data_IF_045403014432
#
_entry.id   IF_045403014432
#
_cell.length_a   1.000
_cell.length_b   1.000
_cell.length_c   1.000
_cell.angle_alpha   90.00
_cell.angle_beta   90.00
_cell.angle_gamma   90.00
#
_symmetry.space_group_name_H-M   'P 1'
#
loop_
_entity.id
_entity.type
_entity.pdbx_description
1 polymer ?
#
# COMPACT_ATOMS: atom_id res chain seq x y z
N UNK A 1 48.92 25.32 -23.58
CA UNK A 1 47.38 25.27 -23.33
C UNK A 1 47.18 26.31 -22.38
N UNK A 2 46.45 26.34 -22.21
CA UNK A 2 45.57 27.82 -21.35
C UNK A 2 44.88 26.61 -20.74
N UNK A 3 44.30 26.79 -19.39
CA UNK A 3 43.49 25.64 -18.37
C UNK A 3 42.85 26.74 -16.87
N UNK A 4 41.41 26.45 -17.18
CA UNK A 4 41.36 26.96 -15.80
C UNK A 4 41.75 26.30 -14.60
N UNK A 5 42.30 26.26 -13.52
CA UNK A 5 42.23 25.50 -12.26
C UNK A 5 41.02 24.80 -11.83
N UNK A 6 41.03 24.31 -11.44
CA UNK A 6 39.71 23.59 -10.62
C UNK A 6 39.81 22.94 -8.91
N UNK A 7 40.56 23.77 -8.69
CA UNK A 7 41.02 23.68 -7.13
C UNK A 7 40.37 24.46 -6.48
N UNK A 8 39.86 24.70 -5.39
CA UNK A 8 39.23 25.11 -4.42
C UNK A 8 40.69 26.33 -3.85
N UNK A 9 41.58 25.96 -3.90
CA UNK A 9 42.04 27.05 -3.48
C UNK A 9 42.95 27.92 -4.92
N UNK A 10 42.83 27.91 -6.13
CA UNK A 10 42.81 28.40 -7.17
C UNK A 10 41.58 28.49 -7.64
N UNK A 11 40.06 28.95 -7.99
CA UNK A 11 39.32 28.41 -8.12
C UNK A 11 38.72 29.27 -9.92
N UNK A 12 38.81 28.77 -10.55
CA UNK A 12 38.51 29.43 -11.76
C UNK A 12 39.99 29.73 -12.67
N UNK A 13 41.06 29.95 -12.06
CA UNK A 13 42.28 30.83 -11.98
C UNK A 13 43.00 29.90 -13.36
N UNK A 14 43.29 30.74 -14.13
CA UNK A 14 43.84 30.48 -15.51
C UNK A 14 45.36 30.38 -15.23
N UNK A 15 46.08 29.45 -15.58
CA UNK A 15 47.65 28.78 -15.98
C UNK A 15 48.25 28.11 -17.06
N UNK A 16 49.28 28.58 -17.72
CA UNK A 16 49.55 27.72 -19.01
C UNK A 16 50.94 26.57 -18.46
N UNK A 17 50.07 25.47 -19.08
CA UNK A 17 51.00 24.29 -18.41
C UNK A 17 51.31 23.39 -19.89
N UNK A 18 52.46 22.50 -19.22
CA UNK A 18 53.09 21.55 -20.02
C UNK A 18 51.54 20.81 -20.59
N UNK A 19 51.31 20.15 -21.86
CA UNK A 19 50.24 19.20 -22.28
C UNK A 19 50.96 17.92 -21.78
N UNK A 20 52.19 17.58 -21.77
CA UNK A 20 52.30 16.16 -21.67
C UNK A 20 52.70 15.97 -20.64
N UNK A 21 52.25 16.81 -19.62
CA UNK A 21 53.10 17.03 -18.13
C UNK A 21 53.00 15.30 -17.26
N UNK A 22 52.11 14.77 -17.54
CA UNK A 22 51.99 13.44 -17.42
C UNK A 22 52.63 12.31 -17.95
N UNK A 23 53.22 11.95 -19.15
CA UNK A 23 54.21 11.42 -19.45
C UNK A 23 55.21 11.55 -19.00
N UNK A 24 56.00 10.05 -18.75
CA UNK A 24 57.34 9.62 -18.48
C UNK A 24 58.25 10.66 -19.60
N UNK A 25 59.05 11.07 -19.21
CA UNK A 25 59.87 12.39 -19.65
C UNK A 25 59.02 13.16 -20.37
N UNK A 26 57.92 13.57 -19.40
CA UNK A 26 57.00 15.08 -19.97
C UNK A 26 57.51 16.33 -19.50
N UNK A 27 57.32 17.23 -19.94
CA UNK A 27 57.68 18.47 -19.87
C UNK A 27 56.94 19.26 -18.44
N UNK A 28 57.55 19.64 -17.25
CA UNK A 28 57.34 20.13 -16.22
C UNK A 28 56.86 21.97 -16.11
N UNK A 29 56.76 22.53 -17.13
CA UNK A 29 56.88 23.49 -17.57
C UNK A 29 54.83 23.97 -16.77
N UNK A 30 55.08 25.06 -15.78
CA UNK A 30 53.72 25.91 -15.19
C UNK A 30 53.49 27.35 -15.06
N UNK A 31 53.11 28.09 -15.20
CA UNK A 31 52.71 29.37 -14.74
C UNK A 31 51.34 29.76 -14.59
N UNK A 32 50.75 30.43 -13.81
CA UNK A 32 49.73 31.31 -13.90
C UNK A 32 49.89 32.77 -14.55
N UNK A 33 48.67 32.63 -15.25
CA UNK A 33 48.24 34.15 -15.87
C UNK A 33 47.42 34.71 -15.33
N UNK A 34 46.58 34.87 -14.57
CA UNK A 34 45.85 35.59 -14.02
C UNK A 34 46.54 35.57 -12.44
N UNK A 35 45.87 37.04 -11.62
CA UNK A 35 46.25 37.35 -10.19
C UNK A 35 45.77 35.99 -9.22
N UNK A 36 46.38 35.79 -8.24
CA UNK A 36 45.47 35.19 -6.91
C UNK A 36 44.09 35.09 -7.21
N UNK A 37 43.96 34.68 -6.88
CA UNK A 37 42.00 34.25 -6.56
C UNK A 37 41.24 35.21 -5.39
N UNK A 38 40.43 36.02 -4.95
CA UNK A 38 40.40 36.95 -4.11
C UNK A 38 39.65 35.99 -3.15
N UNK A 39 39.72 36.37 -1.82
CA UNK A 39 39.37 35.93 -0.73
C UNK A 39 37.82 35.00 -1.03
N UNK A 40 36.58 35.98 -1.15
CA UNK A 40 35.51 35.77 -1.85
C UNK A 40 35.21 35.06 -2.46
N UNK A 41 36.31 34.85 -3.64
CA UNK A 41 35.83 34.11 -4.89
C UNK A 41 36.26 32.31 -4.26
N UNK A 42 37.77 32.22 -3.54
CA UNK A 42 37.69 31.25 -2.36
C UNK A 42 36.41 30.84 -1.11
N UNK A 43 35.70 31.46 -0.70
CA UNK A 43 34.98 31.56 0.06
C UNK A 43 33.39 30.32 -0.69
N UNK A 44 33.12 31.25 -2.00
CA UNK A 44 32.17 30.68 -3.28
C UNK A 44 32.53 29.60 -3.70
N UNK A 45 33.80 29.06 -3.88
CA UNK A 45 34.49 27.64 -3.99
C UNK A 45 34.08 26.85 -3.16
N UNK A 46 34.88 26.96 -1.95
CA UNK A 46 34.15 26.00 -0.46
C UNK A 46 32.99 25.99 -0.52
N UNK A 47 32.02 26.88 -0.13
CA UNK A 47 30.42 26.80 -0.53
C UNK A 47 30.34 25.91 -1.56
N UNK A 48 30.38 25.97 -2.57
CA UNK A 48 30.03 25.19 -3.86
C UNK A 48 30.49 23.64 -3.70
N UNK A 49 31.70 23.41 -3.43
CA UNK A 49 32.27 22.20 -3.20
C UNK A 49 31.09 21.68 -1.85
N UNK A 50 31.01 22.09 -0.81
CA UNK A 50 29.92 21.41 0.28
C UNK A 50 28.85 21.20 -0.48
N UNK A 51 28.26 21.93 -1.02
CA UNK A 51 26.66 21.78 -2.00
C UNK A 51 26.87 20.80 -2.78
N UNK A 52 27.81 21.12 -3.74
CA UNK A 52 28.41 19.92 -4.57
C UNK A 52 28.06 18.57 -3.60
N UNK A 53 28.69 18.31 -2.45
CA UNK A 53 29.13 16.60 -1.92
C UNK A 53 27.72 16.61 -1.05
N UNK A 54 26.93 17.35 -0.43
CA UNK A 54 25.83 17.39 -0.20
C UNK A 54 24.76 16.80 -1.42
N UNK A 55 24.62 17.58 -2.34
CA UNK A 55 23.82 17.25 -3.68
C UNK A 55 24.11 15.31 -4.16
N UNK A 56 25.46 15.08 -4.32
CA UNK A 56 25.95 13.94 -4.24
C UNK A 56 25.55 12.67 -3.59
N UNK A 57 25.22 13.19 -2.08
CA UNK A 57 24.72 12.32 -1.06
C UNK A 57 23.05 12.24 -1.22
N UNK A 58 22.43 13.25 -1.12
CA UNK A 58 21.20 13.26 -1.51
C UNK A 58 20.37 12.39 -2.81
N UNK A 59 21.81 12.61 -3.98
CA UNK A 59 21.38 11.93 -4.99
C UNK A 59 21.20 10.11 -4.74
N UNK A 60 22.85 10.07 -4.08
CA UNK A 60 22.61 8.43 -3.54
C UNK A 60 21.41 7.69 -2.54
N UNK A 61 20.88 9.23 -1.89
CA UNK A 61 19.86 8.39 -1.02
C UNK A 61 18.87 7.91 -1.66
N UNK A 62 18.85 8.97 -2.86
CA UNK A 62 17.18 8.88 -3.68
C UNK A 62 17.37 7.72 -4.36
N UNK A 63 18.33 6.88 -4.65
CA UNK A 63 18.62 6.13 -5.69
C UNK A 63 17.80 4.87 -4.75
N UNK A 64 18.83 4.89 -3.43
CA UNK A 64 18.63 3.43 -2.27
C UNK A 64 17.18 3.50 -2.41
N UNK A 65 16.41 4.98 -2.03
CA UNK A 65 15.05 4.80 -1.72
C UNK A 65 14.32 4.14 -2.87
N UNK A 66 14.50 5.13 -4.33
CA UNK A 66 14.07 4.09 -5.29
C UNK A 66 13.62 2.64 -5.57
N UNK A 67 14.76 2.10 -5.17
CA UNK A 67 15.37 0.74 -5.42
C UNK A 67 14.22 0.07 -3.92
N UNK A 68 14.56 0.24 -2.83
CA UNK A 68 13.60 0.12 -2.03
C UNK A 68 11.97 -0.20 -2.48
N UNK A 69 11.94 1.15 -2.65
CA UNK A 69 10.21 1.39 -3.51
C UNK A 69 9.69 0.68 -4.44
N UNK A 70 10.83 0.13 -5.62
CA UNK A 70 10.82 -0.52 -6.63
C UNK A 70 11.03 -1.72 -6.21
N UNK A 71 11.47 -2.39 -5.24
CA UNK A 71 11.08 -4.03 -4.40
C UNK A 71 9.69 -3.60 -3.94
N UNK A 72 9.16 -3.21 -3.55
CA UNK A 72 7.93 -3.33 -2.67
C UNK A 72 6.80 -2.68 -3.82
N UNK A 73 7.07 -2.54 -4.79
CA UNK A 73 5.77 -1.84 -5.66
C UNK A 73 6.39 -3.67 -6.63
N UNK A 74 6.86 -4.09 -6.63
CA UNK A 74 6.97 -5.64 -7.02
C UNK A 74 6.54 -6.36 -6.33
N UNK A 75 6.66 -6.67 -5.22
CA UNK A 75 6.19 -7.84 -3.82
C UNK A 75 4.45 -7.25 -3.85
N UNK A 76 4.30 -5.91 -3.57
CA UNK A 76 2.51 -6.13 -4.26
C UNK A 76 2.11 -6.01 -5.76
N UNK A 77 2.70 -6.30 -6.62
CA UNK A 77 2.27 -7.08 -7.57
C UNK A 77 2.21 -8.73 -7.61
N UNK A 78 2.80 -9.26 -7.30
CA UNK A 78 3.03 -10.29 -6.73
C UNK A 78 1.56 -10.59 -5.61
N UNK A 79 1.85 -9.97 -4.76
CA UNK A 79 0.71 -10.14 -3.84
C UNK A 79 -0.99 -10.34 -4.42
N UNK A 80 -0.97 -9.54 -4.99
CA UNK A 80 -2.04 -8.88 -6.28
C UNK A 80 -2.70 -10.16 -7.15
N UNK A 81 -1.72 -10.45 -7.54
CA UNK A 81 -1.87 -11.55 -8.88
C UNK A 81 -1.83 -12.93 -8.27
N UNK A 82 -1.46 -13.53 -6.56
CA UNK A 82 -2.22 -14.34 -6.04
C UNK A 82 -3.32 -14.17 -5.19
N UNK A 83 -3.48 -12.44 -5.57
CA UNK A 83 -5.07 -13.01 -4.47
C UNK A 83 -6.29 -12.99 -6.03
N UNK A 84 -5.69 -12.69 -6.88
CA UNK A 84 -6.65 -12.89 -8.37
C UNK A 84 -6.84 -14.33 -8.43
N UNK A 85 -5.59 -15.20 -8.25
CA UNK A 85 -5.62 -16.87 -8.62
C UNK A 85 -6.89 -17.26 -7.53
N UNK A 86 -6.89 -16.64 -6.00
CA UNK A 86 -7.55 -17.23 -5.04
C UNK A 86 -8.75 -16.85 -5.26
N UNK A 87 -9.08 -15.64 -5.34
CA UNK A 87 -10.54 -15.23 -5.92
C UNK A 87 -10.85 -16.11 -7.47
N UNK A 88 -10.12 -16.56 -7.72
CA UNK A 88 -10.59 -17.66 -9.35
C UNK A 88 -10.91 -18.80 -8.30
N UNK A 89 -10.58 -19.79 -8.11
CA UNK A 89 -10.59 -20.89 -6.95
C UNK A 89 -11.81 -20.70 -6.30
N UNK A 90 -11.81 -19.60 -5.28
CA UNK A 90 -12.99 -19.00 -4.36
C UNK A 90 -14.26 -19.12 -4.92
N UNK A 91 -14.26 -18.68 -6.75
CA UNK A 91 -15.55 -18.54 -7.29
C UNK A 91 -16.25 -19.39 -7.87
N UNK A 92 -14.75 -20.70 -8.16
CA UNK A 92 -14.95 -21.95 -8.54
C UNK A 92 -16.21 -22.76 -7.37
N UNK A 93 -15.60 -22.80 -6.41
CA UNK A 93 -15.87 -23.92 -5.17
C UNK A 93 -17.90 -23.08 -4.94
N UNK A 94 -17.33 -21.41 -4.68
CA UNK A 94 -18.91 -20.87 -4.84
C UNK A 94 -19.88 -21.46 -5.36
N UNK A 95 -19.39 -21.55 -6.75
CA UNK A 95 -21.24 -21.95 -7.85
C UNK A 95 -21.11 -23.87 -7.55
N UNK A 96 -19.82 -24.48 -7.28
CA UNK A 96 -19.96 -25.51 -6.90
C UNK A 96 -20.81 -25.79 -5.51
N UNK A 97 -20.75 -25.27 -4.75
CA UNK A 97 -21.23 -25.09 -3.45
C UNK A 97 -23.32 -24.62 -3.54
N UNK A 98 -23.22 -23.42 -4.65
CA UNK A 98 -24.44 -23.25 -4.86
C UNK A 98 -25.24 -24.38 -5.48
N UNK A 99 -24.52 -24.98 -6.50
CA UNK A 99 -25.38 -26.53 -7.42
C UNK A 99 -25.55 -27.47 -6.29
N UNK A 100 -24.92 -27.48 -5.22
CA UNK A 100 -25.23 -28.49 -4.06
C UNK A 100 -26.67 -27.81 -3.41
N UNK A 101 -25.90 -26.65 -2.72
CA UNK A 101 -26.93 -26.27 -1.79
C UNK A 101 -28.28 -25.94 -2.97
N UNK A 102 -29.19 -26.83 -3.39
CA UNK A 102 -30.55 -26.67 -3.87
C UNK A 102 -31.27 -25.63 -2.88
N UNK A 103 -32.85 -25.17 -4.15
CA UNK A 103 -33.38 -24.33 -3.38
C UNK A 103 -34.32 -24.56 -2.29
N UNK A 104 -33.40 -24.34 -0.66
CA UNK A 104 -33.75 -24.61 0.99
C UNK A 104 -35.45 -24.86 0.46
N UNK A 105 -35.55 -25.89 0.75
CA UNK A 105 -36.65 -27.02 0.93
C UNK A 105 -37.50 -26.53 2.38
N UNK A 106 -37.40 -25.07 2.54
CA UNK A 106 -37.92 -24.78 3.72
C UNK A 106 -39.65 -24.79 4.07
N UNK A 107 -40.29 -25.79 2.99
CA UNK A 107 -41.80 -26.31 2.59
C UNK A 107 -41.79 -26.58 4.29
N UNK A 108 -41.21 -27.84 4.30
CA UNK A 108 -41.86 -29.15 5.42
C UNK A 108 -41.65 -28.09 7.21
N UNK A 109 -40.37 -27.45 7.31
CA UNK A 109 -40.38 -26.61 8.28
C UNK A 109 -41.54 -25.79 8.78
N UNK A 110 -41.67 -25.00 7.64
CA UNK A 110 -43.02 -23.78 7.67
C UNK A 110 -43.84 -24.54 7.92
N UNK A 111 -44.34 -25.41 7.01
CA UNK A 111 -45.86 -26.40 7.21
C UNK A 111 -46.15 -26.49 8.29
N UNK A 112 -44.66 -27.54 9.51
CA UNK A 112 -44.44 -28.02 10.94
C UNK A 112 -44.95 -26.71 11.46
N UNK A 113 -44.36 -25.63 11.46
CA UNK A 113 -44.69 -24.67 12.10
C UNK A 113 -45.90 -24.40 12.14
N UNK A 114 -46.71 -24.07 11.26
CA UNK A 114 -47.54 -23.58 10.48
C UNK A 114 -48.90 -24.85 11.75
N UNK A 115 -48.91 -26.02 11.21
CA UNK A 115 -49.33 -26.70 12.06
C UNK A 115 -49.65 -27.20 13.52
N UNK A 116 -48.21 -26.81 13.81
CA UNK A 116 -48.20 -26.68 15.53
C UNK A 116 -48.94 -25.24 15.79
N UNK A 117 -49.05 -23.97 15.11
CA UNK A 117 -49.72 -22.73 15.90
C UNK A 117 -51.03 -23.36 15.54
N UNK A 118 -51.81 -23.71 14.79
CA UNK A 118 -53.01 -24.16 14.73
C UNK A 118 -52.78 -25.21 15.89
N UNK A 119 -52.57 -25.86 16.05
CA UNK A 119 -52.87 -27.01 17.25
C UNK A 119 -52.94 -26.32 18.47
N UNK A 120 -51.89 -25.12 18.72
CA UNK A 120 -52.04 -24.82 19.87
C UNK A 120 -53.22 -23.71 20.22
N UNK A 121 -53.57 -22.79 18.85
CA UNK A 121 -54.80 -22.20 19.10
C UNK A 121 -56.32 -23.07 19.01
N UNK A 122 -56.34 -24.28 18.05
CA UNK A 122 -57.64 -25.11 18.55
C UNK A 122 -57.29 -25.79 20.26
N UNK A 123 -56.26 -26.65 20.71
CA UNK A 123 -56.51 -26.91 22.02
C UNK A 123 -56.45 -25.99 22.83
N UNK A 124 -55.80 -24.68 22.83
CA UNK A 124 -55.60 -23.61 23.53
C UNK A 124 -57.07 -22.46 23.61
N UNK A 125 -57.74 -22.41 22.44
CA UNK A 125 -58.59 -21.00 22.66
C UNK A 125 -59.96 -21.91 22.34
N UNK A 126 -60.14 -23.14 20.88
CA UNK A 126 -61.35 -23.61 20.65
C UNK A 126 -62.02 -24.86 21.87
N UNK A 127 -60.88 -25.65 22.53
CA UNK A 127 -61.32 -26.51 23.77
C UNK A 127 -61.64 -25.85 24.80
N UNK A 128 -61.23 -25.03 25.23
CA UNK A 128 -61.90 -24.27 26.61
C UNK A 128 -63.08 -23.86 26.30
N UNK A 129 -63.56 -22.81 25.18
CA UNK A 129 -64.58 -22.40 24.73
C UNK A 129 -65.85 -23.29 24.32
N UNK A 130 -65.29 -24.43 23.94
CA UNK A 130 -66.52 -25.81 23.34
C UNK A 130 -66.68 -26.19 24.97
N UNK A 131 -66.10 -26.25 26.33
CA UNK A 131 -65.85 -27.07 27.41
C UNK A 131 -66.60 -25.55 28.60
N UNK A 132 -67.41 -24.46 27.86
CA UNK A 132 -68.26 -23.62 28.59
C UNK A 132 -69.93 -24.17 28.86
N UNK A 133 -70.04 -25.23 29.92
CA UNK A 133 -71.30 -25.78 29.85
C UNK A 133 -72.40 -24.62 30.25
N UNK A 134 -73.61 -24.39 29.27
CA UNK A 134 -74.58 -23.83 30.17
C UNK A 134 -75.49 -24.36 31.38
N UNK A 135 -75.58 -23.86 32.54
CA UNK A 135 -76.56 -23.46 32.69
C UNK A 135 -76.66 -24.35 34.21
N UNK A 136 -76.89 -24.33 35.38
CA UNK A 136 -77.58 -24.68 36.44
C UNK A 136 -78.62 -23.03 37.44
N UNK A 137 -79.03 -22.44 36.45
CA UNK A 137 -79.38 -22.07 37.88
C UNK A 137 -80.52 -22.71 38.36
N UNK A 138 -80.26 -22.96 39.68
CA UNK A 138 -81.46 -23.84 40.84
C UNK A 138 -82.16 -22.22 41.32
N UNK A 139 -83.19 -22.21 41.31
CA UNK A 139 -84.22 -21.50 41.57
C UNK A 139 -84.68 -21.65 42.89
N UNK A 140 -85.03 -20.23 43.88
CA UNK A 140 -85.69 -20.57 44.91
C UNK A 140 -86.95 -20.84 44.63
N UNK A 141 -87.68 -21.09 45.00
CA UNK A 141 -89.47 -21.61 45.62
C UNK A 141 -89.68 -21.84 47.43
N UNK A 142 -90.07 -21.67 48.01
CA UNK A 142 -91.16 -21.78 49.08
C UNK A 142 -90.06 -22.31 50.32
#
# INVERSE_FOLDING_TARGET
MMRPSLIVKNPGRRFLGCVNYKKKNGCNFFIWIDPPTCERGLDYAEIMQAKKEELERQVEDLKMMNEELGRGKQKLEEENDALFVKIAELTEINVKLAAQTGPRKTTNVKTLVVVLVVIVFVVGVLVPSIKQPMEKKTLYLV
#
